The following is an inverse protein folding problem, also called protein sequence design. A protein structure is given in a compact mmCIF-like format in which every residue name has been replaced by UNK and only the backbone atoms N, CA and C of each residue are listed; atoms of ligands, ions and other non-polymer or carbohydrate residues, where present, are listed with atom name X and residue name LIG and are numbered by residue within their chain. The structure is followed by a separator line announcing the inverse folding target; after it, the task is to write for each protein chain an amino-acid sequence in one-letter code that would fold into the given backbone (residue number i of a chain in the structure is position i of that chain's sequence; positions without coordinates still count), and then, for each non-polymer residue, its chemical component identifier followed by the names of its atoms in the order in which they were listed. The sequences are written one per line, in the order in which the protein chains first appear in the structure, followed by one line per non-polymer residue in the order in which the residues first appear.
data_IF_905220548383
#
_entry.id   IF_905220548383
#
_cell.length_a   1.000
_cell.length_b   1.000
_cell.length_c   1.000
_cell.angle_alpha   90.00
_cell.angle_beta   90.00
_cell.angle_gamma   90.00
#
_symmetry.space_group_name_H-M   'P 1'
#
loop_
_entity.id
_entity.type
_entity.pdbx_description
1 polymer ?
#
# COMPACT_ATOMS: atom_id res chain seq x y z
N UNK A 1 21.55 -13.75 -0.10
CA UNK A 1 21.79 -12.56 -0.94
C UNK A 1 22.31 -11.50 0.70
N UNK A 2 22.97 -11.54 0.86
CA UNK A 2 23.69 -10.56 2.77
C UNK A 2 23.40 -9.22 2.18
N UNK A 3 23.08 -8.22 1.43
CA UNK A 3 23.01 -7.39 1.04
C UNK A 3 21.66 -6.94 1.81
N UNK A 4 21.67 -6.24 2.71
CA UNK A 4 20.42 -5.65 4.12
C UNK A 4 20.77 -6.35 5.69
N UNK A 5 21.88 -7.34 5.91
CA UNK A 5 21.68 -8.08 7.16
C UNK A 5 23.14 -7.38 7.72
N UNK A 6 24.31 -6.84 7.18
CA UNK A 6 25.03 -6.96 7.33
C UNK A 6 25.49 -5.17 6.53
N UNK A 7 26.31 -4.52 7.78
CA UNK A 7 26.81 -3.08 6.20
C UNK A 7 28.04 -3.44 5.20
N UNK A 8 27.61 -2.69 4.25
CA UNK A 8 28.39 -3.42 3.03
C UNK A 8 29.97 -2.77 3.34
N UNK A 9 30.21 -2.00 4.01
CA UNK A 9 31.55 -1.34 3.98
C UNK A 9 32.04 -2.24 5.46
N UNK A 10 34.11 -2.63 5.55
CA UNK A 10 34.63 -3.13 6.60
C UNK A 10 34.69 -1.69 7.82
N UNK A 11 34.77 -2.82 8.92
CA UNK A 11 34.72 -2.27 10.20
C UNK A 11 35.19 -0.98 10.88
N UNK A 12 36.59 -0.48 9.98
CA UNK A 12 37.00 0.24 10.28
C UNK A 12 36.63 1.84 8.90
N UNK A 13 35.49 1.47 8.13
CA UNK A 13 35.52 2.70 7.12
C UNK A 13 34.41 3.66 8.07
N UNK A 14 34.59 4.99 8.11
CA UNK A 14 33.49 5.97 8.28
C UNK A 14 32.28 6.13 8.22
N UNK A 15 31.59 4.84 7.53
CA UNK A 15 30.28 5.26 7.12
C UNK A 15 29.73 3.82 8.19
N UNK A 16 30.84 2.76 8.55
CA UNK A 16 29.98 1.35 8.96
C UNK A 16 29.03 1.74 9.94
N UNK A 17 29.14 3.03 11.05
CA UNK A 17 28.38 2.65 12.15
C UNK A 17 27.05 3.24 11.60
N UNK A 18 27.17 4.37 10.38
CA UNK A 18 26.18 5.36 10.57
C UNK A 18 25.53 3.54 9.68
N UNK A 19 26.33 3.05 8.31
CA UNK A 19 25.29 1.63 8.29
C UNK A 19 24.81 0.86 9.06
N UNK A 20 25.23 0.69 10.35
CA UNK A 20 25.09 -0.57 11.50
C UNK A 20 23.89 0.22 11.85
N UNK A 21 23.51 1.74 12.36
CA UNK A 21 22.06 2.08 12.23
C UNK A 21 21.39 2.10 11.75
N UNK A 22 21.49 2.00 10.33
CA UNK A 22 20.47 2.14 10.01
C UNK A 22 19.43 1.00 9.22
N UNK A 23 20.57 -0.38 9.32
CA UNK A 23 20.02 -1.44 9.31
C UNK A 23 19.47 -2.09 10.28
N UNK A 24 19.64 -1.41 11.83
CA UNK A 24 19.44 -1.70 12.98
C UNK A 24 17.83 -1.21 12.98
N UNK A 25 17.89 0.29 12.59
CA UNK A 25 16.46 0.93 12.13
C UNK A 25 15.40 0.22 11.24
N UNK A 26 15.98 0.04 10.42
CA UNK A 26 15.09 -0.83 8.92
C UNK A 26 14.84 -2.05 8.96
N UNK A 27 15.69 -3.01 10.40
CA UNK A 27 14.78 -4.48 10.96
C UNK A 27 14.12 -3.82 11.82
N UNK A 28 14.36 -3.20 13.00
CA UNK A 28 13.28 -3.09 14.02
C UNK A 28 11.84 -2.12 13.72
N UNK A 29 11.94 -1.48 12.20
CA UNK A 29 10.94 -0.55 12.02
C UNK A 29 9.96 -1.07 11.36
N UNK A 30 10.75 -1.57 9.73
CA UNK A 30 10.18 -2.02 8.49
C UNK A 30 9.86 -3.30 8.18
N UNK A 31 10.89 -4.31 9.13
CA UNK A 31 11.36 -5.55 8.60
C UNK A 31 10.13 -6.08 9.34
N UNK A 32 10.85 -6.59 10.31
CA UNK A 32 10.55 -6.90 12.09
C UNK A 32 9.24 -5.91 12.68
N UNK A 33 9.26 -4.70 12.71
CA UNK A 33 8.82 -4.00 13.49
C UNK A 33 7.13 -3.72 13.28
N UNK A 34 6.80 -2.71 13.31
CA UNK A 34 4.93 -1.91 13.60
C UNK A 34 4.72 -2.07 12.10
N UNK A 35 5.64 -1.37 11.08
CA UNK A 35 5.41 -1.28 9.69
C UNK A 35 5.87 -2.68 9.05
N UNK A 36 5.75 -3.81 9.08
CA UNK A 36 6.20 -4.97 8.17
C UNK A 36 5.52 -5.32 7.07
N UNK A 37 3.88 -5.34 7.67
CA UNK A 37 2.96 -5.06 6.73
C UNK A 37 2.48 -4.48 6.10
N UNK A 38 2.95 -3.27 6.07
CA UNK A 38 2.74 -2.06 5.48
C UNK A 38 3.68 -1.56 4.29
N UNK A 39 4.51 -1.84 4.22
CA UNK A 39 5.91 -2.03 3.06
C UNK A 39 5.93 -2.70 2.08
N UNK A 40 6.06 -4.34 2.44
CA UNK A 40 5.76 -4.85 1.45
C UNK A 40 4.24 -5.15 0.63
N UNK A 41 3.73 -4.52 -0.46
CA UNK A 41 2.73 -4.73 -0.98
C UNK A 41 2.61 -6.00 -2.48
N UNK A 42 3.78 -7.01 -2.01
CA UNK A 42 3.70 -7.82 -2.96
C UNK A 42 2.26 -9.09 -2.16
N UNK A 43 1.60 -9.35 -3.64
CA UNK A 43 0.44 -10.07 -3.50
C UNK A 43 -0.76 -9.56 -2.75
N UNK A 44 -0.82 -8.19 -2.45
CA UNK A 44 -2.09 -7.05 -1.76
C UNK A 44 -2.76 -6.67 -3.35
N UNK A 45 -4.15 -6.94 -3.18
CA UNK A 45 -4.77 -6.43 -4.50
C UNK A 45 -5.74 -5.69 -3.95
N UNK A 46 -6.24 -5.69 -2.75
CA UNK A 46 -7.49 -4.66 -2.39
C UNK A 46 -6.88 -3.63 -1.36
N UNK A 47 -6.44 -3.19 -0.38
CA UNK A 47 -6.09 -2.91 0.89
C UNK A 47 -4.95 -2.42 0.76
N UNK A 48 -4.64 -1.13 0.83
CA UNK A 48 -3.34 -0.34 1.18
C UNK A 48 -4.03 0.59 2.54
N UNK A 49 -3.84 0.57 3.73
CA UNK A 49 -4.06 1.24 4.73
C UNK A 49 -4.26 2.65 4.25
N UNK A 50 -3.24 2.90 3.55
CA UNK A 50 -2.79 5.09 3.00
C UNK A 50 -4.62 5.57 2.15
N UNK A 51 -4.89 4.13 1.55
CA UNK A 51 -5.86 4.84 0.20
C UNK A 51 -7.36 4.91 1.52
N UNK A 52 -7.08 4.25 2.13
CA UNK A 52 -8.77 4.04 3.41
C UNK A 52 -8.42 5.37 4.39
N UNK A 53 -7.47 6.10 4.74
CA UNK A 53 -7.53 6.83 5.45
C UNK A 53 -7.63 8.30 4.34
N UNK A 54 -6.89 8.62 2.91
CA UNK A 54 -7.09 9.54 2.39
C UNK A 54 -8.10 9.53 1.37
N UNK A 55 -9.66 8.23 1.39
CA UNK A 55 -10.69 8.47 0.83
C UNK A 55 -11.65 8.47 2.44
N UNK A 56 -11.41 8.47 3.70
CA UNK A 56 -12.36 9.14 4.73
C UNK A 56 -11.79 9.90 5.17
N UNK A 57 -10.88 10.47 4.81
CA UNK A 57 -10.64 12.34 4.88
C UNK A 57 -11.18 13.28 3.77
N UNK A 58 -11.32 12.37 2.76
CA UNK A 58 -11.71 13.03 1.53
C UNK A 58 -13.19 13.21 1.73
N UNK A 59 -13.77 12.16 2.28
CA UNK A 59 -15.50 11.85 2.66
C UNK A 59 -15.50 13.16 3.64
N UNK A 60 -14.80 13.13 4.46
CA UNK A 60 -15.07 14.22 5.77
C UNK A 60 -15.13 15.63 5.25
N UNK A 61 -13.96 15.63 3.99
CA UNK A 61 -14.24 17.10 3.69
C UNK A 61 -15.66 17.53 2.93
N UNK A 62 -15.67 16.67 2.00
CA UNK A 62 -17.24 16.24 1.57
C UNK A 62 -18.55 16.91 2.28
N UNK A 63 -18.74 15.87 3.41
CA UNK A 63 -19.92 15.84 4.29
C UNK A 63 -19.82 16.64 4.99
N UNK A 64 -18.44 17.45 5.56
CA UNK A 64 -18.76 18.51 6.19
C UNK A 64 -19.18 19.85 5.14
N UNK A 65 -17.69 20.11 4.69
CA UNK A 65 -18.67 21.27 3.76
C UNK A 65 -17.80 22.75 4.23
N UNK A 66 -17.12 22.27 5.45
CA UNK A 66 -16.27 24.00 5.85
C UNK A 66 -15.41 23.28 7.12
N UNK A 67 -14.36 23.86 7.00
CA UNK A 67 -13.22 24.17 7.79
C UNK A 67 -13.55 23.52 9.57
N UNK A 68 -14.61 24.27 9.80
CA UNK A 68 -14.25 24.52 11.28
C UNK A 68 -16.38 23.99 11.85
N UNK A 69 -16.61 23.32 11.53
CA UNK A 69 -17.94 22.57 11.63
C UNK A 69 -18.06 23.18 13.60
N UNK A 70 -19.52 23.74 13.82
CA UNK A 70 -19.96 23.64 15.16
C UNK A 70 -20.06 22.25 15.76
N UNK A 71 -20.06 22.07 16.83
CA UNK A 71 -19.84 20.87 17.35
C UNK A 71 -21.25 20.05 17.35
N UNK A 72 -22.33 20.77 17.45
CA UNK A 72 -23.86 20.14 16.65
C UNK A 72 -23.63 19.44 15.71
N UNK A 73 -23.54 20.46 14.63
CA UNK A 73 -22.66 19.82 13.58
C UNK A 73 -22.11 18.84 13.24
N UNK A 74 -21.11 19.03 13.59
CA UNK A 74 -20.00 17.41 13.83
C UNK A 74 -20.53 16.48 14.19
N UNK A 75 -21.26 16.35 15.19
CA UNK A 75 -21.52 15.58 15.78
C UNK A 75 -22.96 14.49 14.74
N UNK A 76 -23.72 15.06 14.93
CA UNK A 76 -25.07 15.23 13.44
C UNK A 76 -24.02 14.11 11.78
N UNK A 77 -23.15 14.58 11.50
CA UNK A 77 -22.25 14.31 10.40
C UNK A 77 -21.74 13.22 10.94
N UNK A 78 -21.72 13.12 11.92
CA UNK A 78 -20.52 11.87 12.56
C UNK A 78 -21.53 10.62 12.91
N UNK A 79 -22.04 10.48 13.10
CA UNK A 79 -23.34 9.57 13.48
C UNK A 79 -24.00 9.38 12.01
N UNK A 80 -23.99 10.26 11.08
CA UNK A 80 -24.87 10.11 9.11
C UNK A 80 -23.49 8.98 8.87
N UNK A 81 -22.26 9.43 9.04
CA UNK A 81 -21.38 8.74 8.33
C UNK A 81 -21.11 6.99 9.09
N UNK A 82 -21.10 7.10 10.66
CA UNK A 82 -21.34 5.26 11.15
C UNK A 82 -22.28 4.58 10.67
N UNK A 83 -23.78 5.88 10.81
CA UNK A 83 -25.13 4.90 10.21
C UNK A 83 -24.87 4.19 8.67
N UNK A 84 -24.15 5.11 7.66
CA UNK A 84 -24.11 4.82 6.31
C UNK A 84 -23.33 3.32 6.50
N UNK A 85 -21.85 3.32 7.13
CA UNK A 85 -20.95 2.83 6.81
C UNK A 85 -21.64 1.36 8.01
N UNK A 86 -22.33 1.40 8.68
CA UNK A 86 -22.91 0.08 9.16
C UNK A 86 -23.69 -0.68 7.88
N UNK A 87 -24.51 0.29 7.69
CA UNK A 87 -25.79 -0.12 6.50
C UNK A 87 -24.67 -0.67 5.57
N UNK A 88 -23.63 -0.36 5.01
CA UNK A 88 -23.02 -0.52 4.17
C UNK A 88 -22.26 -2.37 4.46
N UNK A 89 -21.72 -2.13 5.64
CA UNK A 89 -21.26 -3.49 6.31
C UNK A 89 -22.27 -4.76 6.09
N UNK A 90 -23.39 -4.18 6.79
CA UNK A 90 -24.66 -5.12 6.99
C UNK A 90 -24.98 -6.10 5.26
N UNK A 91 -24.87 -4.76 4.24
CA UNK A 91 -25.13 -5.03 2.92
C UNK A 91 -24.08 -5.94 2.66
N UNK A 92 -22.83 -5.71 2.49
CA UNK A 92 -21.72 -6.29 2.07
C UNK A 92 -21.74 -8.33 2.81
N UNK A 93 -22.10 -7.92 4.42
CA UNK A 93 -22.36 -9.05 4.64
C UNK A 93 -23.30 -10.23 4.24
N UNK A 94 -24.63 -9.39 3.99
CA UNK A 94 -25.80 -10.33 3.30
C UNK A 94 -25.70 -10.49 1.85
N UNK A 95 -24.70 -10.02 1.00
CA UNK A 95 -23.97 -9.88 -0.28
C UNK A 95 -22.72 -10.72 -0.38
N UNK A 96 -22.07 -11.53 -0.11
CA UNK A 96 -20.55 -11.51 0.31
C UNK A 96 -20.24 -12.04 -1.37
N UNK A 97 -20.87 -12.52 -2.14
CA UNK A 97 -20.30 -12.53 -3.93
C UNK A 97 -20.65 -11.63 -4.46
N UNK A 98 -21.47 -10.28 -3.86
CA UNK A 98 -21.20 -8.84 -4.87
C UNK A 98 -20.07 -8.39 -4.97
N UNK A 99 -19.42 -8.64 -5.89
CA UNK A 99 -18.06 -7.68 -6.16
C UNK A 99 -18.42 -6.16 -6.59
N UNK A 100 -17.71 -4.83 -5.33
CA UNK A 100 -18.15 -3.69 -6.14
C UNK A 100 -17.35 -3.43 -7.51
N UNK A 101 -18.32 -2.92 -8.19
CA UNK A 101 -18.47 -2.80 -9.58
C UNK A 101 -17.26 -1.43 -9.82
N UNK A 102 -15.57 -2.54 -10.26
CA UNK A 102 -14.72 -1.53 -10.69
C UNK A 102 -15.00 -1.11 -12.03
N UNK A 103 -14.82 0.52 -12.29
CA UNK A 103 -14.77 1.08 -13.79
C UNK A 103 -13.66 -0.12 -14.53
N UNK A 104 -14.33 -0.39 -15.94
CA UNK A 104 -12.88 -1.24 -16.53
C UNK A 104 -11.86 -0.89 -17.01
N UNK A 105 -11.19 0.31 -17.05
CA UNK A 105 -10.14 0.67 -17.05
C UNK A 105 -9.28 0.27 -15.64
N UNK A 106 -10.21 0.49 -14.59
CA UNK A 106 -9.62 0.00 -13.30
C UNK A 106 -9.08 -1.79 -13.01
N UNK A 107 -9.81 -2.49 -13.55
CA UNK A 107 -10.18 -3.75 -13.75
C UNK A 107 -9.06 -4.23 -14.80
N UNK A 108 -8.90 -3.81 -15.37
CA UNK A 108 -7.96 -3.91 -16.38
C UNK A 108 -6.66 -3.57 -16.06
N UNK A 109 -6.38 -2.61 -15.08
CA UNK A 109 -5.18 -1.79 -14.61
C UNK A 109 -4.79 -2.84 -13.67
N UNK A 110 -5.86 -3.59 -12.35
CA UNK A 110 -5.01 -4.44 -11.68
C UNK A 110 -5.42 -6.11 -12.11
N UNK A 111 -5.81 -6.15 -13.06
CA UNK A 111 -5.31 -7.97 -13.54
C UNK A 111 -4.05 -7.74 -14.48
N UNK A 112 -3.25 -6.23 -15.09
CA UNK A 112 -2.06 -6.51 -15.68
C UNK A 112 -1.34 -6.41 -14.68
N UNK A 113 -1.22 -5.70 -13.17
CA UNK A 113 -0.21 -5.75 -12.19
C UNK A 113 -0.07 -7.08 -11.84
N UNK A 114 -1.53 -7.79 -11.42
CA UNK A 114 -1.70 -9.38 -11.05
C UNK A 114 -0.90 -10.02 -11.97
N UNK A 115 -1.32 -10.10 -13.06
CA UNK A 115 -0.48 -11.04 -14.26
C UNK A 115 1.06 -10.67 -14.02
N UNK A 116 1.60 -9.61 -14.34
CA UNK A 116 2.95 -9.12 -14.09
C UNK A 116 3.42 -9.82 -12.90
N UNK A 117 2.74 -9.41 -11.92
CA UNK A 117 3.74 -9.79 -10.29
C UNK A 117 3.90 -11.38 -10.20
N UNK A 118 2.43 -12.36 -10.93
CA UNK A 118 2.58 -13.60 -10.74
C UNK A 118 3.91 -14.03 -11.68
N UNK A 119 3.51 -13.56 -13.25
CA UNK A 119 5.02 -13.65 -13.66
C UNK A 119 6.26 -13.45 -13.42
N UNK A 120 6.30 -12.96 -12.81
CA UNK A 120 8.04 -12.07 -12.49
C UNK A 120 7.91 -13.01 -11.23
N UNK A 121 7.26 -13.25 -9.82
CA UNK A 121 7.02 -14.29 -9.08
C UNK A 121 7.69 -15.80 -9.43
N UNK A 122 7.27 -16.37 -10.67
CA UNK A 122 7.47 -17.30 -10.97
C UNK A 122 8.46 -17.70 -11.90
N UNK A 123 8.82 -16.30 -12.42
CA UNK A 123 10.32 -16.45 -12.90
C UNK A 123 11.30 -16.46 -11.80
N UNK A 124 11.03 -15.48 -10.70
CA UNK A 124 12.17 -15.03 -9.53
C UNK A 124 12.52 -16.72 -8.97
N UNK A 125 11.29 -17.46 -8.53
CA UNK A 125 11.15 -18.58 -7.83
C UNK A 125 12.17 -19.87 -8.80
N UNK A 126 11.52 -19.87 -9.79
CA UNK A 126 12.02 -20.66 -11.02
C UNK A 126 14.02 -20.97 -11.03
N UNK A 127 14.66 -19.68 -11.09
CA UNK A 127 15.66 -19.19 -11.90
C UNK A 127 16.13 -18.35 -11.25
N UNK A 128 15.73 -17.65 -10.20
CA UNK A 128 16.47 -15.83 -10.10
C UNK A 128 15.94 -15.29 -10.80
N UNK A 129 16.18 -14.17 -10.95
CA UNK A 129 16.38 -12.86 -11.85
C UNK A 129 17.45 -12.02 -11.65
N UNK A 130 17.84 -11.64 -12.84
CA UNK A 130 19.10 -10.92 -13.22
C UNK A 130 18.80 -9.28 -12.67
N UNK A 131 19.48 -8.53 -12.32
CA UNK A 131 19.91 -6.99 -12.02
C UNK A 131 18.46 -6.49 -13.00
N UNK A 132 19.37 -6.62 -14.30
CA UNK A 132 18.82 -5.63 -15.49
C UNK A 132 16.83 -6.54 -15.97
N UNK A 133 16.75 -7.90 -15.24
CA UNK A 133 15.34 -7.99 -15.40
C UNK A 133 14.53 -7.63 -14.33
N UNK A 134 15.08 -7.74 -12.80
CA UNK A 134 14.22 -6.75 -11.78
C UNK A 134 14.58 -4.94 -12.23
N UNK A 135 15.35 -4.62 -12.59
CA UNK A 135 15.70 -3.13 -12.93
C UNK A 135 14.19 -3.02 -13.97
N UNK A 136 14.14 -3.91 -14.62
CA UNK A 136 13.11 -3.61 -15.93
C UNK A 136 11.64 -4.08 -15.37
N UNK A 137 11.43 -5.06 -14.33
CA UNK A 137 10.32 -5.35 -14.08
C UNK A 137 9.64 -4.10 -13.11
N UNK A 138 10.51 -3.33 -11.74
CA UNK A 138 10.62 -2.08 -11.47
C UNK A 138 10.20 -1.27 -12.49
N UNK A 139 10.29 -1.09 -13.34
CA UNK A 139 10.56 0.48 -14.52
C UNK A 139 9.10 0.38 -15.00
N UNK A 140 8.74 -0.83 -15.10
CA UNK A 140 7.41 -1.74 -16.04
C UNK A 140 6.27 -0.65 -15.17
N UNK A 141 6.39 -1.21 -13.73
CA UNK A 141 5.60 -1.61 -12.68
C UNK A 141 5.05 -0.28 -11.83
N UNK A 142 6.62 0.39 -12.23
CA UNK A 142 6.09 2.43 -11.98
C UNK A 142 5.57 3.09 -12.35
N UNK A 143 4.91 2.54 -13.90
CA UNK A 143 3.83 3.19 -14.65
C UNK A 143 2.78 2.86 -13.68
N UNK A 144 2.26 1.91 -12.79
CA UNK A 144 1.29 1.57 -12.14
C UNK A 144 0.99 2.85 -11.08
N UNK A 145 2.26 2.96 -10.40
CA UNK A 145 1.92 3.74 -9.29
C UNK A 145 1.93 5.45 -9.50
N UNK A 146 2.65 5.48 -10.72
CA UNK A 146 2.86 7.21 -11.07
C UNK A 146 1.83 7.53 -11.01
N UNK A 147 0.66 6.91 -11.99
CA UNK A 147 -0.99 6.55 -12.81
C UNK A 147 -2.14 7.91 -11.45
N UNK A 148 -1.55 8.95 -10.71
CA UNK A 148 -1.63 9.79 -9.94
C UNK A 148 -1.11 10.92 -11.42
N UNK A 149 -2.00 11.28 -12.46
CA UNK A 149 -1.81 12.35 -13.01
C UNK A 149 -2.13 13.31 -12.10
N UNK A 150 -1.17 14.50 -11.94
CA UNK A 150 -1.30 15.75 -11.24
C UNK A 150 -2.42 16.29 -11.46
#
# INVERSE_FOLDING_TARGET
MRALWMPPVPQDHVAYEKCKKFLKYLHSTWFDGPYKDIWNKWGLVDLRTTNIAEAYHNRLNVVFGKDHPDMRSLIEKLKYIDFEAMRTLQWISDHPNEEKHLRKRDRDRREKIETSMKRFGEQYQLRGVTRAELEGYCKYMSRYVSGKTI
#
